data_IF_252356448190
#
_entry.id   IF_252356448190
#
_cell.length_a   1.000
_cell.length_b   1.000
_cell.length_c   1.000
_cell.angle_alpha   90.00
_cell.angle_beta   90.00
_cell.angle_gamma   90.00
#
_symmetry.space_group_name_H-M   'P 1'
#
loop_
_entity.id
_entity.type
_entity.pdbx_description
1 polymer ?
#
# COMPACT_ATOMS: atom_id res chain seq x y z
N UNK A 1 58.00 28.59 -8.60
CA UNK A 1 57.52 28.52 -9.76
C UNK A 1 56.72 26.80 -10.24
N UNK A 2 57.17 25.71 -10.22
CA UNK A 2 57.50 24.57 -9.86
C UNK A 2 56.17 24.05 -8.57
N UNK A 3 57.18 24.56 -7.42
CA UNK A 3 56.39 24.29 -6.23
C UNK A 3 55.07 24.76 -6.02
N UNK A 4 54.60 26.08 -6.80
CA UNK A 4 53.47 26.85 -6.86
C UNK A 4 52.33 26.20 -7.53
N UNK A 5 52.91 25.21 -8.50
CA UNK A 5 52.12 25.11 -9.36
C UNK A 5 50.97 23.85 -9.15
N UNK A 6 52.70 22.47 -8.15
CA UNK A 6 52.29 21.26 -7.79
C UNK A 6 51.21 21.83 -6.57
N UNK A 7 51.24 22.78 -5.82
CA UNK A 7 50.11 23.24 -4.45
C UNK A 7 48.96 23.42 -5.19
N UNK A 8 48.94 24.70 -5.91
CA UNK A 8 47.88 24.84 -6.95
C UNK A 8 46.97 23.58 -7.29
N UNK A 9 47.58 22.52 -7.77
CA UNK A 9 46.73 21.48 -8.71
C UNK A 9 46.44 20.21 -7.58
N UNK A 10 47.02 20.27 -6.04
CA UNK A 10 46.72 20.06 -4.82
C UNK A 10 45.38 19.98 -4.46
N UNK A 11 45.18 21.43 -4.47
CA UNK A 11 43.98 22.59 -3.86
C UNK A 11 42.97 22.37 -4.77
N UNK A 12 43.17 22.20 -6.32
CA UNK A 12 42.02 22.01 -6.91
C UNK A 12 41.85 20.21 -6.55
N UNK A 13 42.46 19.73 -6.90
CA UNK A 13 42.11 17.88 -6.31
C UNK A 13 41.17 17.92 -5.86
N UNK A 14 41.97 18.65 -3.89
CA UNK A 14 41.08 18.71 -3.10
C UNK A 14 39.76 19.27 -3.03
N UNK A 15 39.54 20.12 -4.10
CA UNK A 15 37.80 20.48 -4.43
C UNK A 15 37.60 20.10 -4.92
N UNK A 16 37.68 18.91 -6.19
CA UNK A 16 36.74 18.25 -6.67
C UNK A 16 36.00 17.24 -5.97
N UNK A 17 37.42 16.85 -5.07
CA UNK A 17 37.18 15.65 -4.30
C UNK A 17 36.02 15.96 -3.30
N UNK A 18 36.07 16.88 -2.63
CA UNK A 18 35.06 17.76 -1.59
C UNK A 18 33.56 17.86 -2.79
N UNK A 19 33.78 18.64 -3.80
CA UNK A 19 32.35 18.74 -4.58
C UNK A 19 31.55 17.82 -4.61
N UNK A 20 32.70 16.32 -5.50
CA UNK A 20 32.36 15.26 -5.15
C UNK A 20 31.51 14.08 -4.29
N UNK A 21 32.16 14.52 -2.92
CA UNK A 21 31.60 13.73 -1.64
C UNK A 21 30.40 14.69 -1.36
N UNK A 22 30.41 16.13 -1.85
CA UNK A 22 28.82 16.81 -1.67
C UNK A 22 28.11 16.22 -2.61
N UNK A 23 28.05 16.00 -3.87
CA UNK A 23 27.22 15.44 -5.01
C UNK A 23 27.04 14.05 -4.54
N UNK A 24 27.43 12.98 -3.99
CA UNK A 24 27.20 11.84 -3.80
C UNK A 24 26.24 11.77 -2.13
N UNK A 25 26.38 12.95 -1.27
CA UNK A 25 25.88 12.89 -0.33
C UNK A 25 24.31 13.46 -0.53
N UNK A 26 24.42 14.23 -1.67
CA UNK A 26 22.61 15.06 -1.98
C UNK A 26 21.80 13.73 -2.94
N UNK A 27 22.37 12.37 -3.10
CA UNK A 27 21.39 11.57 -3.50
C UNK A 27 20.56 10.57 -2.63
N UNK A 28 20.67 10.62 -1.65
CA UNK A 28 19.68 9.93 -0.69
C UNK A 28 18.54 10.54 -0.62
N UNK A 29 17.89 11.42 -1.53
CA UNK A 29 16.64 11.78 -1.80
C UNK A 29 15.92 10.06 -2.07
N UNK A 30 15.35 9.48 -1.36
CA UNK A 30 14.30 8.30 -1.19
C UNK A 30 13.31 8.81 -2.34
N UNK A 31 13.34 7.48 -3.32
CA UNK A 31 12.61 6.88 -4.67
C UNK A 31 11.07 7.92 -4.39
N UNK A 32 10.69 9.24 -4.62
CA UNK A 32 9.44 9.44 -4.64
C UNK A 32 8.37 8.38 -4.25
N UNK A 33 7.22 8.30 -3.46
CA UNK A 33 6.02 7.39 -3.65
C UNK A 33 4.91 7.59 -4.15
N UNK A 34 4.71 6.90 -5.09
CA UNK A 34 3.49 7.44 -5.78
C UNK A 34 2.93 6.55 -5.93
N UNK A 35 1.05 6.67 -5.58
CA UNK A 35 0.33 5.54 -5.73
C UNK A 35 -0.37 5.22 -7.23
N UNK A 36 -0.76 4.47 -7.26
CA UNK A 36 -1.43 4.02 -8.39
C UNK A 36 -2.36 5.29 -9.19
N UNK A 37 -2.37 6.19 -8.75
CA UNK A 37 -3.36 7.54 -8.86
C UNK A 37 -2.63 8.67 -9.34
N UNK A 38 -1.11 8.24 -9.72
CA UNK A 38 0.00 9.28 -9.50
C UNK A 38 0.24 10.41 -8.32
N UNK A 39 -0.79 9.84 -7.44
CA UNK A 39 -0.41 10.44 -5.93
C UNK A 39 0.99 10.84 -5.56
N UNK A 40 1.23 11.61 -5.07
CA UNK A 40 2.89 11.60 -4.22
C UNK A 40 2.32 11.76 -2.89
N UNK A 41 2.91 10.17 -2.17
CA UNK A 41 2.47 9.91 -0.84
C UNK A 41 3.54 10.24 -0.21
N UNK A 42 3.09 10.92 0.97
CA UNK A 42 4.39 11.31 2.03
C UNK A 42 4.64 10.23 2.60
N UNK A 43 5.57 10.76 3.59
CA UNK A 43 6.46 9.50 4.45
C UNK A 43 5.90 8.46 4.78
N UNK A 44 6.62 7.15 4.57
CA UNK A 44 5.92 6.10 5.14
C UNK A 44 5.43 5.88 6.50
N UNK A 45 4.18 6.01 6.62
CA UNK A 45 3.63 5.77 8.13
C UNK A 45 4.05 4.67 8.88
N UNK A 46 4.16 4.84 10.32
CA UNK A 46 5.10 3.96 11.01
C UNK A 46 3.26 3.68 11.88
N UNK A 47 3.56 1.93 11.56
CA UNK A 47 2.37 1.67 12.40
C UNK A 47 3.14 1.12 14.07
N UNK A 48 2.72 1.69 15.66
CA UNK A 48 3.35 1.04 16.35
C UNK A 48 2.74 0.46 17.21
N UNK A 49 0.97 0.88 16.96
CA UNK A 49 0.33 0.52 17.99
C UNK A 49 -1.05 -0.47 16.72
N UNK A 50 -1.62 -1.18 17.38
CA UNK A 50 -3.01 -1.87 16.67
C UNK A 50 -4.27 -0.84 16.24
N UNK A 51 -4.05 -0.70 15.33
CA UNK A 51 -5.06 0.35 14.86
C UNK A 51 -6.06 0.24 13.92
N UNK A 52 -7.64 0.62 14.57
CA UNK A 52 -8.74 -0.13 14.43
C UNK A 52 -9.10 0.81 13.10
N UNK A 53 -9.48 0.01 12.19
CA UNK A 53 -10.70 0.88 10.94
C UNK A 53 -11.33 1.56 11.25
N UNK A 54 -11.92 2.39 10.17
CA UNK A 54 -12.63 3.15 11.28
C UNK A 54 -12.62 4.65 11.22
N UNK A 55 -11.36 4.99 11.60
CA UNK A 55 -10.46 5.86 12.36
C UNK A 55 -10.01 6.88 11.83
N UNK A 56 -9.46 8.06 12.11
CA UNK A 56 -9.07 9.14 11.60
C UNK A 56 -7.33 8.52 11.28
N UNK A 57 -7.05 8.07 12.58
CA UNK A 57 -5.83 7.44 12.44
C UNK A 57 -5.39 6.55 11.26
N UNK A 58 -6.35 5.55 11.27
CA UNK A 58 -6.17 4.56 10.17
C UNK A 58 -6.41 5.08 8.90
N UNK A 59 -7.56 5.94 8.68
CA UNK A 59 -7.53 6.92 7.19
C UNK A 59 -6.31 7.95 6.59
N UNK A 60 -5.55 8.38 8.14
CA UNK A 60 -4.26 8.79 8.13
C UNK A 60 -3.37 8.00 7.53
N UNK A 61 -3.00 6.89 7.78
CA UNK A 61 -1.96 5.78 7.44
C UNK A 61 -2.30 5.09 6.43
N UNK A 62 -3.56 4.58 5.72
CA UNK A 62 -3.93 3.99 4.80
C UNK A 62 -3.99 5.16 3.44
N UNK A 63 -4.07 6.34 3.47
CA UNK A 63 -3.68 7.32 2.57
C UNK A 63 -2.37 7.57 2.51
N UNK A 64 -1.30 7.46 3.28
CA UNK A 64 -0.06 7.57 3.25
C UNK A 64 0.81 6.55 2.64
N UNK A 65 0.15 4.99 2.11
CA UNK A 65 0.24 3.77 2.27
C UNK A 65 -0.06 3.36 0.45
N UNK A 66 0.71 2.85 -0.34
CA UNK A 66 0.83 2.28 -1.38
C UNK A 66 -0.12 0.80 -0.93
N UNK A 67 -1.57 0.94 -1.11
CA UNK A 67 -1.59 -0.88 -0.69
C UNK A 67 -1.62 -1.65 -1.97
N UNK A 68 -1.64 -1.66 -2.83
CA UNK A 68 -1.35 -2.72 -4.21
C UNK A 68 0.05 -1.97 -4.96
N UNK A 69 0.46 -2.75 -5.74
CA UNK A 69 1.54 -2.08 -7.04
C UNK A 69 1.10 -1.10 -7.87
N UNK A 70 1.63 -0.37 -8.60
CA UNK A 70 1.01 0.56 -9.64
C UNK A 70 0.25 -0.55 -10.31
N UNK A 71 0.85 -1.19 -10.80
CA UNK A 71 0.38 -2.12 -12.44
C UNK A 71 -0.32 -3.39 -11.45
N UNK A 72 -0.99 -3.41 -10.82
CA UNK A 72 -1.75 -4.47 -10.00
C UNK A 72 -3.45 -3.85 -10.83
N UNK A 73 -3.50 -5.24 -11.41
CA UNK A 73 -5.38 -5.80 -12.16
C UNK A 73 -6.34 -5.17 -11.21
N UNK A 74 -6.07 -4.46 -9.85
CA UNK A 74 -7.73 -3.94 -9.60
C UNK A 74 -7.28 -2.14 -9.67
N UNK A 75 -5.92 -1.83 -9.89
CA UNK A 75 -6.21 -0.49 -10.19
C UNK A 75 -6.44 -0.05 -11.56
N UNK A 76 -7.06 -1.56 -12.22
CA UNK A 76 -7.28 -0.93 -13.67
C UNK A 76 -8.58 -0.18 -13.77
N UNK A 77 -8.31 0.98 -14.86
CA UNK A 77 -9.49 1.71 -15.24
C UNK A 77 -10.60 1.34 -16.39
N UNK A 78 -11.79 1.15 -15.50
CA UNK A 78 -12.92 0.11 -16.18
C UNK A 78 -14.09 1.44 -16.18
N UNK A 79 -13.88 3.09 -17.15
CA UNK A 79 -14.82 4.07 -17.24
C UNK A 79 -15.00 3.75 -18.38
N UNK A 80 -14.14 2.83 -19.47
CA UNK A 80 -14.17 3.17 -20.71
C UNK A 80 -14.95 1.89 -20.66
N UNK A 81 -14.92 0.64 -20.18
CA UNK A 81 -15.02 -0.61 -20.86
C UNK A 81 -16.50 -0.91 -21.37
N UNK A 82 -16.74 -1.67 -22.68
CA UNK A 82 -18.47 -1.95 -22.89
C UNK A 82 -18.76 -2.16 -21.81
N UNK A 83 -20.00 -2.15 -21.54
CA UNK A 83 -21.14 -2.94 -21.06
C UNK A 83 -21.81 -3.58 -21.88
N UNK A 84 -22.11 -4.96 -21.22
CA UNK A 84 -23.12 -6.11 -21.25
C UNK A 84 -24.54 -5.65 -21.91
N UNK A 85 -24.71 -5.88 -23.05
CA UNK A 85 -25.92 -5.35 -24.32
C UNK A 85 -27.49 -5.94 -23.26
N UNK A 86 -27.01 -6.39 -22.10
CA UNK A 86 -28.43 -6.79 -21.54
C UNK A 86 -28.45 -6.92 -19.86
N UNK A 87 -27.23 -5.39 -19.75
CA UNK A 87 -26.80 -4.98 -18.60
C UNK A 87 -28.33 -4.81 -17.63
N UNK A 88 -29.04 -4.15 -18.62
CA UNK A 88 -30.27 -3.35 -17.70
C UNK A 88 -31.00 -4.52 -17.29
N UNK A 89 -31.47 -5.43 -18.35
CA UNK A 89 -32.23 -6.34 -17.70
C UNK A 89 -32.08 -7.02 -16.60
N UNK A 90 -30.47 -7.53 -16.84
CA UNK A 90 -30.11 -7.74 -15.47
C UNK A 90 -30.22 -7.51 -14.32
N UNK A 91 -29.72 -6.01 -14.18
CA UNK A 91 -30.35 -5.07 -13.17
C UNK A 91 -31.47 -4.86 -12.32
N UNK A 92 -32.45 -5.03 -13.50
CA UNK A 92 -33.84 -5.04 -13.58
C UNK A 92 -34.84 -6.46 -12.77
N UNK A 93 -33.84 -7.74 -13.38
CA UNK A 93 -34.25 -8.78 -12.61
C UNK A 93 -33.98 -8.97 -10.99
N UNK A 94 -32.30 -8.23 -11.19
CA UNK A 94 -32.64 -8.55 -9.72
C UNK A 94 -33.04 -7.64 -8.60
N UNK A 95 -33.38 -6.63 -9.02
CA UNK A 95 -34.37 -5.51 -8.56
C UNK A 95 -35.74 -6.26 -7.95
N UNK A 96 -36.34 -6.81 -9.19
CA UNK A 96 -37.63 -7.14 -8.81
C UNK A 96 -37.82 -8.44 -7.98
N UNK A 97 -36.28 -9.22 -7.94
CA UNK A 97 -36.23 -10.62 -7.03
C UNK A 97 -36.17 -10.10 -5.42
N UNK A 98 -36.00 -9.06 -5.49
CA UNK A 98 -35.22 -8.46 -3.96
C UNK A 98 -37.07 -7.48 -3.50
N UNK A 99 -37.08 -8.00 -2.19
CA UNK A 99 -38.01 -7.30 -1.30
C UNK A 99 -37.77 -5.62 -1.73
N UNK A 100 -38.60 -4.69 -1.46
CA UNK A 100 -39.03 -3.65 -2.14
C UNK A 100 -38.14 -2.98 -0.79
N UNK A 101 -37.82 -2.97 0.04
CA UNK A 101 -36.98 -2.29 1.25
C UNK A 101 -35.13 -2.84 1.25
N UNK A 102 -34.78 -3.87 0.11
CA UNK A 102 -33.87 -3.82 -0.30
C UNK A 102 -33.32 -3.40 -1.47
N UNK A 103 -33.62 -2.82 -2.39
CA UNK A 103 -33.17 -2.52 -3.75
C UNK A 103 -32.20 -1.52 -3.45
N UNK A 104 -31.51 -1.18 -2.44
CA UNK A 104 -29.97 -0.15 -2.08
C UNK A 104 -29.10 -0.80 -1.72
N UNK A 105 -28.15 -0.11 -2.35
CA UNK A 105 -26.89 -0.46 -1.38
C UNK A 105 -26.50 -0.33 0.05
N UNK A 106 -26.00 -1.51 0.55
CA UNK A 106 -25.54 -1.14 1.95
C UNK A 106 -24.22 -1.37 2.13
N UNK A 107 -23.60 -0.22 2.75
CA UNK A 107 -22.54 -1.10 3.53
C UNK A 107 -22.22 -2.24 4.38
N UNK A 108 -21.41 -3.05 4.31
CA UNK A 108 -21.19 -3.94 5.16
C UNK A 108 -19.99 -3.98 6.06
N UNK A 109 -20.93 -3.34 7.33
CA UNK A 109 -19.28 -3.36 8.29
C UNK A 109 -18.96 -4.70 9.12
N UNK A 110 -19.02 -5.92 8.28
CA UNK A 110 -18.63 -6.90 8.74
C UNK A 110 -17.28 -7.36 8.74
N UNK A 111 -16.85 -6.81 7.76
CA UNK A 111 -15.67 -7.31 6.67
C UNK A 111 -14.49 -5.62 7.01
N UNK A 112 -13.98 -6.22 8.43
CA UNK A 112 -12.89 -5.18 9.07
C UNK A 112 -12.27 -5.74 9.58
N UNK A 113 -10.72 -4.61 9.16
CA UNK A 113 -9.44 -5.06 9.32
C UNK A 113 -8.74 -4.26 10.81
N UNK A 114 -7.50 -4.47 11.09
CA UNK A 114 -6.72 -3.68 11.90
C UNK A 114 -5.36 -3.79 11.41
N UNK A 115 -5.00 -2.57 11.74
CA UNK A 115 -3.45 -2.19 11.10
C UNK A 115 -2.82 -2.79 12.44
N UNK A 116 -1.47 -3.64 11.84
CA UNK A 116 -0.70 -4.16 12.62
C UNK A 116 0.93 -3.88 12.98
N UNK A 117 1.66 -3.13 13.94
CA UNK A 117 2.91 -3.07 13.98
C UNK A 117 3.78 -4.63 12.91
N UNK A 118 4.34 -4.51 11.90
CA UNK A 118 5.57 -5.00 11.42
C UNK A 118 5.99 -5.80 12.30
N UNK A 119 6.22 -5.46 14.17
CA UNK A 119 6.75 -6.82 14.51
C UNK A 119 5.73 -7.15 15.96
N UNK A 120 4.58 -6.83 15.31
CA UNK A 120 3.70 -7.90 16.39
C UNK A 120 3.79 -9.47 16.03
N UNK A 121 4.32 -10.57 17.41
CA UNK A 121 4.04 -11.43 17.34
C UNK A 121 3.02 -12.36 16.86
N UNK A 122 3.13 -13.24 16.04
CA UNK A 122 2.13 -14.14 15.34
C UNK A 122 1.62 -14.49 16.32
N UNK A 123 0.16 -15.21 16.91
CA UNK A 123 -0.99 -15.31 17.49
C UNK A 123 -0.90 -16.78 16.97
N UNK A 124 -1.20 -18.12 17.56
CA UNK A 124 -1.72 -19.49 16.84
C UNK A 124 -3.05 -19.15 17.17
N UNK A 125 -3.93 -19.45 15.73
CA UNK A 125 -5.70 -18.96 16.08
C UNK A 125 -6.30 -20.34 15.54
N UNK A 126 -6.33 -21.27 16.26
CA UNK A 126 -7.25 -22.45 16.71
C UNK A 126 -8.66 -22.37 15.67
N UNK A 127 -8.71 -22.68 14.50
CA UNK A 127 -10.29 -22.79 13.86
C UNK A 127 -10.90 -23.29 14.20
N UNK A 128 -12.16 -23.12 14.24
CA UNK A 128 -13.37 -23.92 15.22
C UNK A 128 -14.41 -24.40 13.96
N UNK A 129 -14.31 -23.58 12.98
CA UNK A 129 -15.29 -23.67 11.92
C UNK A 129 -14.33 -23.55 10.87
N UNK A 130 -14.60 -24.37 9.55
CA UNK A 130 -14.37 -24.42 8.22
C UNK A 130 -12.57 -24.21 8.24
N UNK A 131 -11.85 -24.93 9.11
CA UNK A 131 -10.36 -25.38 8.78
C UNK A 131 -9.38 -25.47 7.59
N UNK A 132 -10.64 -26.08 6.66
CA UNK A 132 -10.21 -26.85 5.69
C UNK A 132 -10.24 -25.75 4.28
N UNK A 133 -10.98 -24.80 4.72
CA UNK A 133 -11.29 -23.48 3.96
C UNK A 133 -10.16 -21.95 3.92
N UNK A 134 -9.53 -22.18 5.21
CA UNK A 134 -8.59 -20.97 5.66
C UNK A 134 -7.02 -21.52 5.58
N UNK A 135 -6.39 -20.51 5.15
CA UNK A 135 -4.63 -20.76 5.70
C UNK A 135 -4.29 -21.05 6.46
N UNK A 136 -3.57 -22.00 6.96
CA UNK A 136 -3.27 -22.10 7.96
C UNK A 136 -1.53 -21.38 8.52
N UNK A 137 -0.81 -20.69 7.10
CA UNK A 137 -0.03 -19.88 7.41
C UNK A 137 1.47 -21.06 8.10
N UNK A 138 1.32 -22.15 6.87
CA UNK A 138 2.37 -23.32 7.09
C UNK A 138 1.96 -24.02 8.70
N UNK A 139 1.06 -23.87 9.19
CA UNK A 139 0.25 -24.55 10.21
C UNK A 139 -0.32 -25.74 9.95
N UNK A 140 -0.63 -26.49 11.40
CA UNK A 140 -0.87 -27.84 11.06
C UNK A 140 -2.64 -28.11 11.52
N UNK A 141 -3.34 -28.38 10.27
CA UNK A 141 -5.03 -28.49 10.65
C UNK A 141 -5.29 -28.93 12.29
N UNK A 142 -5.73 -28.35 12.68
CA UNK A 142 -7.15 -26.88 12.51
C UNK A 142 -6.62 -25.65 13.12
N UNK A 143 -5.32 -25.70 12.76
CA UNK A 143 -4.55 -24.55 13.48
C UNK A 143 -3.50 -23.86 12.57
N UNK A 144 -3.61 -22.49 12.75
CA UNK A 144 -2.48 -21.73 12.10
C UNK A 144 -0.82 -21.05 12.40
N UNK A 145 0.12 -20.90 12.44
CA UNK A 145 1.27 -20.66 12.94
C UNK A 145 1.79 -19.30 12.97
#
# INVERSE_FOLDING_TARGET
MISDFLLMMSEIRRLFLAIGILLLATRDGGAERINQEGRILGPAPVVSTPTLFNTTAADAIVSAIQILPVTNPWNEDISQRPHLANSDAMIAQIKSDLSPTRQNLRALYEMNYVLVPNNEPRLTLPFLDYPDESDLDGGTFPNST
#
